data_IF_804972707398
#
_entry.id   IF_804972707398
#
_cell.length_a   1.000
_cell.length_b   1.000
_cell.length_c   1.000
_cell.angle_alpha   90.00
_cell.angle_beta   90.00
_cell.angle_gamma   90.00
#
_symmetry.space_group_name_H-M   'P 1'
#
loop_
_entity.id
_entity.type
_entity.pdbx_description
1 polymer ?
#
# COMPACT_ATOMS: atom_id res chain seq x y z
N UNK A 1 45.41 -48.75 -36.78
CA UNK A 1 44.58 -48.70 -35.26
C UNK A 1 44.52 -47.79 -34.89
N UNK A 2 46.06 -46.81 -34.82
CA UNK A 2 46.38 -45.82 -33.39
C UNK A 2 45.50 -44.42 -33.73
N UNK A 3 45.44 -44.02 -35.15
CA UNK A 3 44.90 -42.80 -35.56
C UNK A 3 43.18 -42.26 -35.66
N UNK A 4 42.56 -43.81 -35.42
CA UNK A 4 41.01 -43.62 -35.43
C UNK A 4 40.44 -43.64 -34.04
N UNK A 5 41.17 -44.19 -32.77
CA UNK A 5 40.91 -43.64 -31.36
C UNK A 5 41.15 -42.34 -31.24
N UNK A 6 42.34 -41.64 -31.69
CA UNK A 6 42.12 -40.10 -31.15
C UNK A 6 41.37 -39.17 -32.19
N UNK A 7 40.54 -39.70 -33.49
CA UNK A 7 39.96 -39.04 -33.95
C UNK A 7 37.93 -38.98 -32.93
N UNK A 8 38.21 -39.87 -32.72
CA UNK A 8 37.13 -40.41 -32.16
C UNK A 8 36.94 -40.25 -30.55
N UNK A 9 38.49 -39.64 -29.88
CA UNK A 9 38.49 -39.16 -28.36
C UNK A 9 38.07 -37.60 -28.99
N UNK A 10 38.89 -36.72 -29.63
CA UNK A 10 38.70 -35.63 -29.82
C UNK A 10 37.12 -35.27 -30.25
N UNK A 11 36.39 -36.40 -31.31
CA UNK A 11 35.13 -35.45 -30.93
C UNK A 11 34.17 -36.43 -30.33
N UNK A 12 34.65 -36.97 -29.48
CA UNK A 12 34.01 -37.10 -28.02
C UNK A 12 33.96 -36.08 -27.04
N UNK A 13 35.08 -35.16 -27.12
CA UNK A 13 35.86 -34.25 -26.48
C UNK A 13 34.86 -32.75 -26.98
N UNK A 14 35.10 -32.85 -28.16
CA UNK A 14 33.91 -31.59 -28.70
C UNK A 14 32.31 -31.90 -28.43
N UNK A 15 32.24 -33.06 -28.30
CA UNK A 15 30.50 -33.25 -28.58
C UNK A 15 30.33 -32.82 -26.98
N UNK A 16 31.11 -33.11 -25.65
CA UNK A 16 31.13 -32.83 -24.12
C UNK A 16 31.15 -31.20 -23.91
N UNK A 17 32.00 -30.86 -25.17
CA UNK A 17 32.19 -29.03 -24.67
C UNK A 17 31.26 -28.21 -24.85
N UNK A 18 30.51 -28.98 -26.22
CA UNK A 18 28.95 -28.64 -26.87
C UNK A 18 27.91 -28.72 -25.91
N UNK A 19 28.16 -29.53 -25.33
CA UNK A 19 26.57 -30.35 -23.91
C UNK A 19 26.78 -28.66 -22.47
N UNK A 20 27.82 -28.00 -22.44
CA UNK A 20 28.30 -27.49 -21.25
C UNK A 20 27.91 -25.96 -21.49
N UNK A 21 27.59 -25.55 -23.04
CA UNK A 21 27.45 -24.07 -23.39
C UNK A 21 25.57 -24.06 -22.85
N UNK A 22 24.70 -24.83 -22.64
CA UNK A 22 23.26 -24.72 -22.10
C UNK A 22 22.80 -24.56 -20.77
N UNK A 23 24.11 -24.32 -19.82
CA UNK A 23 23.55 -23.52 -18.61
C UNK A 23 23.75 -22.44 -18.60
N UNK A 24 22.68 -21.45 -20.00
CA UNK A 24 22.78 -20.27 -19.60
C UNK A 24 21.82 -20.56 -18.66
N UNK A 25 21.73 -20.29 -17.22
CA UNK A 25 20.73 -20.12 -16.73
C UNK A 25 20.05 -18.94 -16.82
N UNK A 26 18.73 -18.88 -17.25
CA UNK A 26 17.86 -17.79 -17.34
C UNK A 26 18.11 -17.13 -16.05
N UNK A 27 19.05 -15.96 -15.87
CA UNK A 27 18.68 -14.76 -14.55
C UNK A 27 17.54 -14.66 -14.88
N UNK A 28 16.42 -15.27 -14.08
CA UNK A 28 15.13 -14.65 -13.87
C UNK A 28 15.61 -13.05 -13.48
N UNK A 29 14.93 -12.37 -14.94
CA UNK A 29 15.30 -10.72 -14.33
C UNK A 29 14.71 -10.62 -12.75
N UNK A 30 15.56 -9.84 -12.32
CA UNK A 30 15.00 -9.92 -10.69
C UNK A 30 14.42 -8.72 -11.12
N UNK A 31 12.81 -9.11 -11.23
CA UNK A 31 11.62 -8.43 -11.24
C UNK A 31 11.79 -7.00 -10.41
N UNK A 32 12.03 -6.17 -10.86
CA UNK A 32 12.57 -4.12 -10.29
C UNK A 32 11.54 -3.79 -9.28
N UNK A 33 10.06 -5.01 -9.12
CA UNK A 33 8.77 -4.54 -8.50
C UNK A 33 8.85 -5.33 -7.61
N UNK A 34 10.07 -6.95 -7.00
CA UNK A 34 9.78 -7.41 -6.68
C UNK A 34 10.92 -7.01 -5.22
N UNK A 35 10.30 -6.85 -3.68
CA UNK A 35 10.71 -6.38 -2.59
C UNK A 35 10.78 -7.47 -1.45
N UNK A 36 12.25 -8.06 -1.35
CA UNK A 36 12.11 -9.44 -0.34
C UNK A 36 12.15 -8.34 0.77
N UNK A 37 11.84 -8.70 2.30
CA UNK A 37 11.66 -7.94 3.45
C UNK A 37 11.99 -9.67 4.49
N UNK A 38 12.80 -10.63 4.45
CA UNK A 38 13.06 -11.12 5.04
C UNK A 38 12.05 -12.33 5.23
N UNK A 39 10.92 -12.64 5.98
CA UNK A 39 10.11 -13.49 6.02
C UNK A 39 8.84 -12.80 5.27
N UNK A 40 8.78 -11.73 4.56
CA UNK A 40 7.82 -10.70 3.75
C UNK A 40 8.38 -10.64 2.44
N UNK A 41 7.73 -10.84 1.54
CA UNK A 41 7.43 -10.30 -0.16
C UNK A 41 6.79 -8.82 -0.23
N UNK A 42 7.07 -8.30 -1.24
CA UNK A 42 6.07 -6.54 -1.44
C UNK A 42 6.56 -7.42 -3.22
N UNK A 43 5.36 -7.37 -3.85
CA UNK A 43 5.39 -7.05 -5.06
C UNK A 43 4.50 -5.65 -5.27
N UNK A 44 5.10 -4.38 -5.82
CA UNK A 44 4.90 -3.55 -6.74
C UNK A 44 3.87 -3.57 -7.69
N UNK A 45 2.35 -3.87 -7.40
CA UNK A 45 1.76 -3.39 -9.10
C UNK A 45 1.74 -2.55 -9.48
N UNK A 46 1.43 -1.05 -8.57
CA UNK A 46 1.80 0.20 -9.59
C UNK A 46 1.37 1.51 -8.73
N UNK A 47 1.08 2.78 -9.42
CA UNK A 47 0.26 3.73 -8.57
C UNK A 47 -0.49 4.60 -9.38
N UNK A 48 -1.43 5.52 -8.60
CA UNK A 48 -2.31 6.28 -9.38
C UNK A 48 -2.13 7.21 -8.80
N UNK A 49 -2.77 8.69 -8.63
CA UNK A 49 -3.04 9.83 -8.04
C UNK A 49 -4.42 9.95 -8.03
N UNK A 50 -4.81 10.52 -6.62
CA UNK A 50 -6.19 10.54 -6.23
C UNK A 50 -6.13 11.57 -5.07
N UNK A 51 -7.36 12.11 -5.07
CA UNK A 51 -7.51 13.41 -4.66
C UNK A 51 -7.77 12.71 -2.82
N UNK A 52 -7.11 13.40 -1.96
CA UNK A 52 -6.97 13.27 -0.31
C UNK A 52 -8.51 13.79 0.34
N UNK A 53 -9.03 13.84 1.31
CA UNK A 53 -9.97 14.09 2.29
C UNK A 53 -9.43 15.43 1.87
N UNK A 54 -8.15 16.42 1.63
CA UNK A 54 -8.40 17.66 1.96
C UNK A 54 -8.39 18.46 1.43
N UNK A 55 -8.26 17.44 0.06
CA UNK A 55 -8.38 18.34 -1.13
C UNK A 55 -7.02 18.12 -1.77
N UNK A 56 -5.91 17.67 -1.40
CA UNK A 56 -4.78 17.42 -2.12
C UNK A 56 -4.31 16.08 -2.90
N UNK A 57 -3.43 16.27 -3.99
CA UNK A 57 -3.19 15.04 -4.71
C UNK A 57 -2.17 14.12 -4.23
N UNK A 58 -2.64 13.18 -3.49
CA UNK A 58 -1.80 11.92 -2.82
C UNK A 58 -2.05 10.92 -4.47
N UNK A 59 -0.67 9.72 -3.89
CA UNK A 59 0.14 8.89 -4.52
C UNK A 59 -0.57 7.59 -3.59
N UNK A 60 -1.39 7.12 -4.42
CA UNK A 60 -1.90 5.60 -3.88
C UNK A 60 -0.85 4.82 -4.24
N UNK A 61 -0.72 3.48 -3.32
CA UNK A 61 0.36 2.89 -4.22
C UNK A 61 -0.65 1.36 -3.81
N UNK A 62 -0.36 0.31 -5.09
CA UNK A 62 -0.79 -0.91 -4.80
C UNK A 62 0.16 -1.81 -4.82
N UNK A 63 0.19 -2.85 -3.67
CA UNK A 63 1.35 -3.68 -3.56
C UNK A 63 0.62 -5.00 -2.96
N UNK A 64 0.91 -6.26 -3.89
CA UNK A 64 0.34 -7.43 -2.86
C UNK A 64 1.55 -8.02 -1.48
N UNK A 65 1.05 -7.90 -0.63
CA UNK A 65 2.03 -8.47 0.45
C UNK A 65 1.73 -10.30 0.70
N UNK A 66 2.90 -10.18 0.89
CA UNK A 66 3.26 -12.19 0.63
C UNK A 66 3.55 -12.35 2.29
N UNK A 67 3.11 -13.10 3.01
CA UNK A 67 3.35 -13.72 4.24
C UNK A 67 4.24 -14.68 4.26
N UNK A 68 5.45 -15.11 4.18
CA UNK A 68 6.25 -16.18 4.86
C UNK A 68 6.70 -16.32 5.96
N UNK A 69 5.94 -15.73 6.99
CA UNK A 69 6.78 -16.35 7.66
C UNK A 69 5.34 -17.50 8.21
N UNK A 70 5.79 -17.88 9.70
CA UNK A 70 5.33 -19.23 10.54
C UNK A 70 3.53 -18.90 11.15
N UNK A 71 3.68 -17.33 11.15
CA UNK A 71 2.76 -16.79 11.98
C UNK A 71 1.52 -16.14 11.34
N UNK A 72 0.58 -15.57 11.78
CA UNK A 72 -0.34 -14.49 10.92
C UNK A 72 0.49 -12.81 11.48
N UNK A 73 0.57 -12.50 10.55
CA UNK A 73 1.00 -11.26 10.15
C UNK A 73 -0.05 -10.30 8.85
N UNK A 74 0.08 -8.88 9.86
CA UNK A 74 -0.72 -7.80 8.67
C UNK A 74 0.80 -7.15 8.34
N UNK A 75 0.22 -6.21 6.67
CA UNK A 75 1.52 -5.19 6.23
C UNK A 75 1.53 -4.20 7.61
N UNK A 76 0.59 -3.49 8.39
CA UNK A 76 0.89 -2.94 8.83
C UNK A 76 1.72 -2.97 10.13
N UNK A 77 2.00 -3.98 10.85
CA UNK A 77 2.86 -4.57 11.65
C UNK A 77 4.22 -5.43 11.30
N UNK A 78 3.92 -5.29 9.99
CA UNK A 78 5.27 -6.05 9.36
C UNK A 78 6.49 -4.95 8.72
N UNK A 79 5.70 -4.02 7.81
CA UNK A 79 6.17 -3.19 6.97
C UNK A 79 6.51 -1.77 7.62
N UNK A 80 7.51 -1.16 7.60
CA UNK A 80 7.92 0.58 8.23
C UNK A 80 7.84 1.15 6.45
N UNK A 81 7.40 1.94 5.64
CA UNK A 81 7.45 2.46 4.32
C UNK A 81 7.24 3.73 4.94
N UNK A 82 8.67 4.34 3.69
CA UNK A 82 8.90 6.00 3.94
C UNK A 82 8.99 6.53 2.77
N UNK A 83 8.01 7.18 2.47
CA UNK A 83 8.25 8.04 0.62
C UNK A 83 8.98 9.26 0.86
N UNK A 84 9.96 9.39 -0.01
CA UNK A 84 10.73 10.21 -0.03
C UNK A 84 10.75 11.19 -1.42
N UNK A 85 10.22 12.75 -1.30
CA UNK A 85 9.76 13.67 -2.45
C UNK A 85 10.99 14.51 -2.98
N UNK A 86 12.12 15.01 -3.46
CA UNK A 86 13.01 15.62 -3.59
C UNK A 86 13.71 15.90 -2.06
N UNK A 87 13.83 14.97 -1.59
CA UNK A 87 14.85 15.09 0.17
C UNK A 87 13.71 15.45 0.94
N UNK A 88 12.28 15.22 0.99
CA UNK A 88 11.29 15.24 2.19
C UNK A 88 10.34 13.98 1.79
N UNK A 89 9.94 13.71 3.37
CA UNK A 89 9.23 13.18 3.47
C UNK A 89 7.89 12.91 3.05
N UNK A 90 7.39 12.27 2.43
CA UNK A 90 5.40 12.67 2.35
C UNK A 90 4.89 12.27 3.28
N UNK A 91 4.04 12.57 3.51
CA UNK A 91 2.81 12.74 4.21
C UNK A 91 1.90 11.68 4.17
N UNK A 92 1.58 11.14 5.36
CA UNK A 92 0.17 9.71 4.87
C UNK A 92 -0.91 10.81 4.71
N UNK A 93 -1.67 10.26 3.54
CA UNK A 93 -2.89 10.40 2.94
C UNK A 93 -3.96 9.52 3.38
N UNK A 94 -5.19 10.77 3.76
CA UNK A 94 -6.60 9.92 3.71
C UNK A 94 -7.32 10.04 2.20
N UNK A 95 -7.31 8.99 1.64
CA UNK A 95 -8.18 8.63 0.63
C UNK A 95 -9.51 7.37 0.69
N UNK A 96 -10.57 8.73 0.73
CA UNK A 96 -11.99 7.40 0.69
C UNK A 96 -11.99 6.30 -0.54
N UNK A 97 -12.44 5.70 -0.41
CA UNK A 97 -12.94 4.66 -1.24
C UNK A 97 -14.29 4.70 -1.27
N UNK A 98 -15.56 4.65 0.10
CA UNK A 98 -16.68 5.04 -0.17
C UNK A 98 -16.83 6.27 1.79
N UNK A 99 -17.12 7.70 0.95
CA UNK A 99 -17.46 8.68 2.25
C UNK A 99 -18.64 8.22 2.97
N UNK A 100 -19.37 7.45 2.64
CA UNK A 100 -20.73 7.27 3.38
C UNK A 100 -20.68 6.24 4.64
N UNK A 101 -19.31 5.12 4.37
CA UNK A 101 -18.71 4.75 5.12
C UNK A 101 -17.42 4.71 5.84
N UNK A 102 -17.17 5.67 5.32
CA UNK A 102 -15.55 6.42 5.79
C UNK A 102 -14.54 5.43 5.54
N UNK A 103 -14.82 4.49 4.55
CA UNK A 103 -13.75 3.60 3.98
C UNK A 103 -12.83 4.20 3.36
N UNK A 104 -11.40 3.55 3.59
CA UNK A 104 -10.02 4.09 2.83
C UNK A 104 -9.47 3.14 2.40
N UNK A 105 -8.75 4.03 1.27
CA UNK A 105 -7.76 2.97 0.73
C UNK A 105 -6.95 1.65 1.41
N UNK A 106 -6.66 2.48 2.78
CA UNK A 106 -5.73 1.26 3.36
C UNK A 106 -6.34 0.30 4.46
N UNK A 107 -7.61 0.16 4.21
CA UNK A 107 -8.28 -0.59 5.12
C UNK A 107 -7.53 -2.11 5.10
N UNK A 108 -6.73 -2.70 4.24
CA UNK A 108 -6.78 -3.86 4.10
C UNK A 108 -5.10 -4.35 4.79
N UNK A 109 -4.44 -3.44 5.25
CA UNK A 109 -3.11 -3.03 5.80
C UNK A 109 -3.40 -3.58 7.50
N UNK A 110 -4.28 -3.63 7.89
CA UNK A 110 -4.87 -4.00 9.09
C UNK A 110 -5.34 -5.95 9.66
N UNK A 111 -5.29 -6.12 7.70
CA UNK A 111 -5.86 -7.54 7.93
C UNK A 111 -4.73 -8.53 8.15
N UNK A 112 -5.06 -9.65 8.98
CA UNK A 112 -3.94 -10.30 9.18
C UNK A 112 -4.19 -11.51 8.18
N UNK A 113 -3.16 -12.26 7.60
CA UNK A 113 -2.56 -13.12 6.59
C UNK A 113 -2.02 -14.41 7.46
N UNK A 114 -2.34 -15.28 6.66
CA UNK A 114 -1.63 -16.67 7.21
C UNK A 114 -0.73 -17.00 6.86
N UNK A 115 0.09 -17.93 7.25
CA UNK A 115 0.92 -18.03 6.76
C UNK A 115 1.20 -18.63 5.17
N UNK A 116 2.43 -18.35 4.21
CA UNK A 116 1.87 -18.26 2.47
C UNK A 116 0.62 -17.66 1.69
N UNK A 117 0.38 -16.66 2.34
CA UNK A 117 -1.29 -16.13 1.86
C UNK A 117 -0.39 -14.62 1.38
N UNK A 118 -1.33 -14.43 0.42
CA UNK A 118 -0.91 -13.07 -0.22
C UNK A 118 -2.46 -12.29 -0.35
N UNK A 119 -1.64 -10.44 0.03
CA UNK A 119 -3.30 -10.03 0.45
C UNK A 119 -2.70 -8.58 -0.55
N UNK A 120 -3.39 -8.13 -1.07
CA UNK A 120 -3.83 -6.96 -2.21
C UNK A 120 -3.58 -5.75 -0.94
N UNK A 121 -2.89 -5.14 -0.36
CA UNK A 121 -3.03 -3.78 0.16
C UNK A 121 -2.58 -2.36 -0.42
N UNK A 122 -2.96 -1.31 -0.24
CA UNK A 122 -3.37 -0.08 -1.05
C UNK A 122 -2.15 0.85 0.84
N UNK A 123 -0.96 1.95 -0.14
CA UNK A 123 -1.03 2.62 0.93
C UNK A 123 -1.28 4.20 0.45
N UNK A 124 -1.04 5.45 1.22
CA UNK A 124 -1.77 6.58 0.52
C UNK A 124 -0.51 7.59 1.13
N UNK A 125 -0.08 8.59 0.30
CA UNK A 125 0.59 9.66 0.83
C UNK A 125 0.59 11.33 -0.01
N UNK A 126 0.88 12.14 0.54
CA UNK A 126 0.67 13.33 -0.34
C UNK A 126 1.37 13.69 -0.73
N UNK A 127 1.44 14.07 -2.11
CA UNK A 127 2.76 15.05 -3.27
C UNK A 127 3.04 16.25 -2.54
N UNK A 128 3.70 16.48 -2.96
CA UNK A 128 4.89 17.28 -2.95
C UNK A 128 4.04 18.03 -4.24
N UNK A 129 4.29 17.67 -5.33
CA UNK A 129 3.91 17.82 -6.52
C UNK A 129 3.87 16.65 -7.90
N UNK A 130 3.77 16.77 -9.08
CA UNK A 130 3.71 15.82 -9.78
C UNK A 130 4.65 15.52 -10.71
N UNK A 131 5.49 16.17 -10.44
CA UNK A 131 6.70 16.36 -11.73
C UNK A 131 7.73 15.22 -10.96
N UNK A 132 8.30 15.67 -9.76
CA UNK A 132 9.18 15.26 -9.01
C UNK A 132 9.47 13.49 -8.75
N UNK A 133 10.19 12.75 -9.08
CA UNK A 133 10.53 11.44 -8.71
C UNK A 133 10.36 11.05 -7.35
N UNK A 134 9.37 9.71 -7.16
CA UNK A 134 9.53 9.62 -5.38
C UNK A 134 10.22 8.33 -5.23
N UNK A 135 10.67 8.80 -4.50
CA UNK A 135 11.53 7.20 -3.39
C UNK A 135 10.60 6.31 -2.46
N UNK A 136 10.05 5.32 -2.86
CA UNK A 136 9.41 4.72 -1.40
C UNK A 136 10.27 3.38 -1.65
N UNK A 137 10.65 3.61 -0.09
CA UNK A 137 11.56 2.29 0.37
C UNK A 137 11.16 1.56 1.95
N UNK A 138 10.81 0.24 1.74
CA UNK A 138 10.16 -0.38 2.61
C UNK A 138 11.30 -1.26 3.40
N UNK A 139 10.57 -1.50 4.87
CA UNK A 139 11.90 -2.03 5.74
C UNK A 139 11.00 -2.81 6.27
N UNK A 140 11.71 -3.96 6.89
CA UNK A 140 11.11 -5.08 8.09
C UNK A 140 10.90 -4.14 8.96
N UNK A 141 9.74 -4.15 9.47
CA UNK A 141 9.63 -3.09 10.96
C UNK A 141 10.74 -3.67 12.17
N UNK A 142 10.91 -5.31 12.13
CA UNK A 142 11.46 -5.30 13.16
C UNK A 142 12.93 -6.26 12.66
N UNK A 143 13.00 -5.94 11.68
CA UNK A 143 14.29 -6.82 10.88
C UNK A 143 15.63 -5.86 10.31
N UNK A 144 16.05 -6.20 9.43
CA UNK A 144 16.79 -5.07 8.94
C UNK A 144 17.09 -5.51 7.13
N UNK A 145 16.25 -5.88 7.15
CA UNK A 145 15.66 -5.78 5.15
C UNK A 145 14.86 -5.14 4.76
N UNK A 146 15.41 -4.58 3.79
CA UNK A 146 14.73 -3.26 3.15
C UNK A 146 14.76 -3.42 1.44
N UNK A 147 14.00 -2.35 0.91
CA UNK A 147 14.38 -2.62 -0.70
C UNK A 147 13.50 -1.29 -1.06
N UNK A 148 13.80 -0.58 -2.07
CA UNK A 148 13.56 0.76 -2.41
C UNK A 148 12.98 0.76 -4.22
N UNK A 149 12.12 0.97 -4.52
CA UNK A 149 11.43 1.21 -6.11
C UNK A 149 11.52 2.84 -6.02
N UNK A 150 11.51 3.16 -7.21
CA UNK A 150 11.50 4.66 -7.68
C UNK A 150 10.26 4.87 -8.66
N UNK A 151 9.49 5.87 -8.14
CA UNK A 151 7.92 6.07 -9.29
C UNK A 151 8.50 7.46 -9.54
N UNK A 152 7.76 7.36 -10.87
CA UNK A 152 7.75 9.16 -11.45
C UNK A 152 6.30 9.30 -11.54
N UNK A 153 5.66 10.52 -10.81
CA UNK A 153 4.42 10.57 -10.87
C UNK A 153 4.15 11.39 -12.04
N UNK A 154 5.07 11.67 -12.85
CA UNK A 154 4.03 12.24 -14.20
C UNK A 154 3.39 11.13 -14.80
N UNK A 155 4.24 10.19 -14.67
CA UNK A 155 3.15 8.71 -15.91
C UNK A 155 1.92 8.62 -15.19
N UNK A 156 1.71 8.73 -13.91
CA UNK A 156 0.73 8.18 -13.06
C UNK A 156 -0.48 8.70 -13.73
N UNK A 157 -1.77 7.92 -13.94
CA UNK A 157 -3.20 8.07 -13.85
C UNK A 157 -3.56 8.44 -12.99
N UNK A 158 -4.88 9.98 -13.21
CA UNK A 158 -4.94 10.45 -12.01
C UNK A 158 -6.86 9.79 -12.08
N UNK A 159 -7.09 9.08 -10.56
CA UNK A 159 -8.52 8.12 -10.55
C UNK A 159 -9.06 9.29 -9.83
N UNK A 160 -10.13 8.84 -9.86
CA UNK A 160 -11.26 9.73 -9.36
C UNK A 160 -11.92 8.91 -8.32
N UNK A 161 -11.55 9.27 -6.78
CA UNK A 161 -11.92 8.42 -5.87
C UNK A 161 -12.94 9.18 -5.67
N UNK A 162 -13.83 8.40 -4.48
CA UNK A 162 -15.10 8.72 -4.16
C UNK A 162 -14.93 10.12 -3.45
N UNK A 163 -15.12 11.36 -4.34
CA UNK A 163 -14.63 12.62 -3.65
C UNK A 163 -15.19 13.12 -2.78
N UNK A 164 -14.94 13.51 -1.87
CA UNK A 164 -15.01 14.52 -0.67
C UNK A 164 -15.58 15.74 -1.65
N UNK A 165 -15.83 15.65 -2.75
CA UNK A 165 -16.44 17.00 -3.40
C UNK A 165 -17.70 16.74 -3.49
N UNK A 166 -18.28 15.85 -3.27
CA UNK A 166 -20.03 15.68 -3.47
C UNK A 166 -20.28 15.28 -1.89
N UNK A 167 -19.51 16.63 -1.16
CA UNK A 167 -20.52 16.79 0.15
C UNK A 167 -21.68 16.37 0.34
N UNK A 168 -22.06 15.22 0.85
CA UNK A 168 -23.59 15.01 0.90
C UNK A 168 -24.22 16.30 1.11
N UNK A 169 -25.31 16.60 0.05
CA UNK A 169 -26.15 17.43 -0.46
C UNK A 169 -26.98 16.95 0.65
N UNK A 170 -27.11 17.99 2.15
CA UNK A 170 -27.90 17.94 2.74
C UNK A 170 -29.15 18.19 2.16
N UNK A 171 -30.18 17.11 2.68
CA UNK A 171 -31.14 17.00 1.88
C UNK A 171 -31.65 18.51 2.18
N UNK A 172 -32.44 18.35 0.80
CA UNK A 172 -32.93 20.16 0.96
C UNK A 172 -33.92 20.34 1.65
N UNK A 173 -33.91 21.44 1.95
CA UNK A 173 -35.09 22.25 3.41
C UNK A 173 -35.96 21.72 3.22
N UNK A 174 -36.35 20.89 2.34
CA UNK A 174 -37.85 19.92 3.11
C UNK A 174 -37.36 18.84 4.27
N UNK A 175 -36.10 18.40 3.98
CA UNK A 175 -35.34 17.22 4.59
C UNK A 175 -35.09 17.69 6.10
N UNK A 176 -34.83 18.93 5.98
CA UNK A 176 -34.47 19.86 6.96
C UNK A 176 -35.28 19.82 8.44
N UNK A 177 -36.70 20.18 7.69
CA UNK A 177 -38.23 19.65 9.30
C UNK A 177 -37.90 18.47 9.45
N UNK A 178 -38.05 17.59 8.98
CA UNK A 178 -37.77 16.30 9.40
C UNK A 178 -36.78 15.97 10.47
N UNK A 179 -35.34 16.16 10.15
CA UNK A 179 -34.37 16.23 10.71
C UNK A 179 -34.78 17.05 11.80
N UNK A 180 -35.02 18.39 11.89
CA UNK A 180 -35.34 19.14 12.82
C UNK A 180 -36.68 18.52 14.18
N UNK A 181 -37.26 18.06 13.51
CA UNK A 181 -38.44 16.82 13.92
C UNK A 181 -37.76 16.15 14.94
N UNK A 182 -37.03 15.59 14.29
CA UNK A 182 -36.38 13.97 14.74
C UNK A 182 -35.08 14.60 16.11
N UNK A 183 -34.43 16.35 15.94
CA UNK A 183 -33.57 16.65 17.41
C UNK A 183 -34.88 17.34 17.87
N UNK A 184 -35.80 17.52 18.16
CA UNK A 184 -36.82 18.05 18.82
C UNK A 184 -37.48 16.90 19.54
N UNK A 185 -37.27 16.15 19.58
CA UNK A 185 -37.64 14.59 20.41
C UNK A 185 -37.13 15.13 21.98
N UNK A 186 -37.14 14.01 22.87
CA UNK A 186 -36.87 14.56 23.77
C UNK A 186 -35.71 13.47 24.15
N UNK A 187 -34.20 13.30 24.33
CA UNK A 187 -33.43 12.83 24.37
C UNK A 187 -33.22 12.20 26.04
N UNK A 188 -32.96 11.20 26.31
CA UNK A 188 -32.09 10.68 27.17
C UNK A 188 -31.14 9.99 27.44
N UNK A 189 -29.76 10.64 27.74
CA UNK A 189 -28.63 9.73 27.55
C UNK A 189 -27.21 10.32 27.95
N UNK A 190 -26.29 9.29 28.52
CA UNK A 190 -25.19 10.29 29.56
C UNK A 190 -23.81 10.37 28.21
N UNK A 191 -23.87 11.94 28.51
CA UNK A 191 -22.56 12.16 27.91
C UNK A 191 -20.91 12.18 28.75
N UNK A 192 -19.88 11.52 27.81
CA UNK A 192 -18.95 11.75 28.70
C UNK A 192 -17.73 12.26 27.86
N UNK A 193 -17.87 13.83 28.30
CA UNK A 193 -16.78 14.23 27.48
C UNK A 193 -15.50 14.19 27.99
N UNK A 194 -14.58 14.00 26.88
CA UNK A 194 -13.36 14.09 27.40
C UNK A 194 -12.50 15.04 26.69
N UNK A 195 -11.73 16.00 27.86
CA UNK A 195 -11.24 16.98 26.98
C UNK A 195 -9.55 16.86 26.88
N UNK A 196 -9.07 17.43 26.21
CA UNK A 196 -7.49 17.58 25.66
C UNK A 196 -6.56 17.55 27.18
N UNK A 197 -6.81 17.74 27.61
CA UNK A 197 -6.49 17.93 29.41
C UNK A 197 -6.38 16.79 30.18
N UNK A 198 -7.28 15.68 30.24
CA UNK A 198 -7.25 14.50 30.82
C UNK A 198 -8.70 14.59 31.93
N UNK A 199 -9.27 16.23 32.03
CA UNK A 199 -10.69 16.52 32.82
C UNK A 199 -11.68 15.83 32.41
N UNK A 200 -12.28 15.23 33.84
CA UNK A 200 -13.95 14.47 33.00
C UNK A 200 -14.67 15.82 33.53
N UNK A 201 -15.58 16.32 32.72
CA UNK A 201 -17.02 16.73 33.16
C UNK A 201 -17.98 15.78 32.85
N UNK A 202 -19.19 15.67 34.33
CA UNK A 202 -20.08 14.85 33.42
C UNK A 202 -21.18 16.01 33.46
N UNK A 203 -21.81 16.51 32.42
CA UNK A 203 -23.10 16.86 32.36
C UNK A 203 -24.11 16.15 32.48
N UNK A 204 -24.91 16.23 33.20
CA UNK A 204 -26.69 15.87 33.18
C UNK A 204 -27.48 17.34 32.34
N UNK A 205 -27.98 16.42 31.10
CA UNK A 205 -28.65 17.82 30.36
C UNK A 205 -29.98 16.97 29.85
N UNK A 206 -31.22 17.85 30.41
CA UNK A 206 -32.62 17.96 29.96
C UNK A 206 -32.59 18.51 28.75
N UNK A 207 -32.71 18.50 27.18
CA UNK A 207 -32.54 19.05 26.19
C UNK A 207 -34.88 18.68 24.97
#
# INVERSE_FOLDING_TARGET
MKQTKTKLLCLLFAVLMMLSLTACGKDKEKDSNLIQLGDYELLYKGACIMEDSDGNDAIVLSLDFTNNSKENASYLWSVDETLMQNGTELEVATVYTDYNTFTTVIENQFEEIAPGATLEVQTAFVLNNASDKIEATFEELLGSKSGTITIDPSTLTRETGVNAGTEPTLPSAAADDALLEWWNGEWYGWWKMTDCSGSYESMEGQW
#
